data_IF_731120903115
#
_entry.id   IF_731120903115
#
_cell.length_a   1.000
_cell.length_b   1.000
_cell.length_c   1.000
_cell.angle_alpha   90.00
_cell.angle_beta   90.00
_cell.angle_gamma   90.00
#
_symmetry.space_group_name_H-M   'P 1'
#
loop_
_entity.id
_entity.type
_entity.pdbx_description
1 polymer ?
#
# COMPACT_ATOMS: atom_id res chain seq x y z
N UNK A 1 38.56 -1.77 -83.66
CA UNK A 1 39.18 -1.92 -82.36
C UNK A 1 39.21 -0.82 -81.04
N UNK A 2 38.17 -1.13 -80.32
CA UNK A 2 37.96 -0.21 -79.22
C UNK A 2 36.68 0.55 -78.84
N UNK A 3 36.18 -0.57 -77.88
CA UNK A 3 35.17 0.17 -77.26
C UNK A 3 34.49 1.05 -76.52
N UNK A 4 33.72 1.97 -76.78
CA UNK A 4 33.43 3.04 -75.71
C UNK A 4 32.05 2.44 -75.08
N UNK A 5 32.18 2.22 -73.95
CA UNK A 5 30.78 2.05 -72.94
C UNK A 5 30.33 3.13 -72.58
N UNK A 6 28.99 3.65 -72.93
CA UNK A 6 28.27 5.10 -72.71
C UNK A 6 27.81 4.99 -70.82
N UNK A 7 28.85 5.68 -70.13
CA UNK A 7 27.69 5.46 -68.78
C UNK A 7 26.36 6.43 -68.92
N UNK A 8 25.13 5.53 -68.60
CA UNK A 8 24.28 6.23 -68.37
C UNK A 8 24.08 6.63 -66.59
N UNK A 9 23.92 8.13 -66.92
CA UNK A 9 23.80 8.72 -65.41
C UNK A 9 22.13 8.66 -64.84
N UNK A 10 21.56 8.11 -63.82
CA UNK A 10 20.43 7.63 -63.10
C UNK A 10 20.49 8.69 -62.34
N UNK A 11 19.70 9.44 -62.35
CA UNK A 11 18.95 10.58 -61.72
C UNK A 11 18.32 9.57 -60.10
N UNK A 12 18.49 10.13 -59.38
CA UNK A 12 17.66 9.05 -57.73
C UNK A 12 17.42 10.10 -57.54
N UNK A 13 15.83 10.46 -57.46
CA UNK A 13 15.15 11.67 -57.40
C UNK A 13 14.60 11.01 -55.74
N UNK A 14 15.38 11.50 -54.86
CA UNK A 14 15.20 10.99 -53.46
C UNK A 14 13.83 12.04 -52.75
N UNK A 15 12.82 10.97 -52.06
CA UNK A 15 11.51 11.30 -51.93
C UNK A 15 12.26 11.77 -50.11
N UNK A 16 12.27 12.59 -50.06
CA UNK A 16 12.33 13.56 -48.01
C UNK A 16 10.71 13.48 -47.78
N UNK A 17 11.02 11.74 -47.20
CA UNK A 17 9.38 11.25 -45.93
C UNK A 17 9.53 12.83 -44.76
N UNK A 18 8.93 13.71 -44.89
CA UNK A 18 8.60 14.49 -43.64
C UNK A 18 8.42 13.37 -42.83
N UNK A 19 8.90 12.83 -41.69
CA UNK A 19 8.19 12.13 -40.37
C UNK A 19 8.20 13.50 -39.36
N UNK A 20 6.61 13.61 -39.67
CA UNK A 20 5.76 14.93 -38.17
C UNK A 20 6.14 13.57 -37.49
N UNK A 21 6.93 13.99 -36.92
CA UNK A 21 6.89 13.44 -35.27
C UNK A 21 5.72 14.00 -34.55
N UNK A 22 4.71 13.21 -34.05
CA UNK A 22 3.76 13.45 -33.21
C UNK A 22 4.68 13.85 -31.81
N UNK A 23 4.96 14.93 -31.41
CA UNK A 23 5.37 15.44 -30.08
C UNK A 23 4.47 15.00 -29.12
N UNK A 24 4.54 13.78 -28.28
CA UNK A 24 3.98 13.24 -27.32
C UNK A 24 4.89 14.42 -26.30
N UNK A 25 3.62 15.35 -26.28
CA UNK A 25 3.94 16.55 -25.30
C UNK A 25 4.64 15.35 -23.71
N UNK A 26 5.65 15.57 -23.58
CA UNK A 26 5.87 14.95 -21.91
C UNK A 26 4.67 15.17 -20.98
N UNK A 27 3.80 14.70 -20.17
CA UNK A 27 2.88 15.04 -18.76
C UNK A 27 3.35 15.92 -18.28
N UNK A 28 3.05 17.38 -18.58
CA UNK A 28 3.50 18.49 -17.27
C UNK A 28 3.57 18.03 -16.24
N UNK A 29 4.76 17.79 -15.65
CA UNK A 29 4.51 17.25 -13.86
C UNK A 29 3.67 18.54 -13.32
N UNK A 30 2.27 17.40 -12.70
CA UNK A 30 2.18 18.91 -12.22
C UNK A 30 2.18 18.99 -10.87
N UNK A 31 2.53 20.50 -10.89
CA UNK A 31 3.57 20.84 -9.59
C UNK A 31 2.99 20.35 -8.28
N UNK A 32 1.75 20.03 -8.12
CA UNK A 32 1.33 19.28 -6.89
C UNK A 32 1.84 17.63 -6.57
N UNK A 33 2.56 17.34 -7.11
CA UNK A 33 3.27 15.95 -6.92
C UNK A 33 4.60 16.28 -6.55
N UNK A 34 5.09 17.40 -7.15
CA UNK A 34 6.67 16.95 -7.08
C UNK A 34 7.01 17.13 -5.42
N UNK A 35 6.28 17.81 -4.12
CA UNK A 35 6.96 18.16 -3.37
C UNK A 35 6.31 16.05 -2.69
N UNK A 36 5.44 15.82 -2.77
CA UNK A 36 4.79 14.49 -2.58
C UNK A 36 6.24 13.33 -3.03
N UNK A 37 6.80 13.50 -4.30
CA UNK A 37 7.47 13.03 -5.11
C UNK A 37 8.65 12.92 -4.18
N UNK A 38 9.19 14.18 -4.04
CA UNK A 38 10.55 14.38 -3.15
C UNK A 38 10.29 13.99 -1.92
N UNK A 39 9.19 13.74 -1.52
CA UNK A 39 9.19 13.35 0.13
C UNK A 39 9.44 11.90 -0.05
N UNK A 40 8.80 11.48 -0.84
CA UNK A 40 9.37 9.76 -1.08
C UNK A 40 10.30 8.99 -1.31
N UNK A 41 11.19 9.87 -2.20
CA UNK A 41 12.17 10.18 -3.20
C UNK A 41 13.68 10.13 -1.40
N UNK A 42 13.15 10.72 -0.59
CA UNK A 42 14.06 11.50 0.61
C UNK A 42 13.78 10.17 0.95
N UNK A 43 12.53 9.12 1.37
CA UNK A 43 12.42 8.48 2.23
C UNK A 43 12.97 6.90 1.83
N UNK A 44 12.54 6.80 0.82
CA UNK A 44 13.56 5.76 0.26
C UNK A 44 14.75 5.37 -0.14
N UNK A 45 15.56 6.78 -0.33
CA UNK A 45 17.15 7.19 -0.16
C UNK A 45 17.54 6.86 1.70
N UNK A 46 16.75 6.95 2.36
CA UNK A 46 16.61 6.85 3.50
C UNK A 46 16.88 5.30 4.00
N UNK A 47 15.71 4.47 3.72
CA UNK A 47 15.84 3.15 3.51
C UNK A 47 16.93 2.39 3.34
N UNK A 48 17.46 2.77 1.64
CA UNK A 48 18.91 2.12 1.43
C UNK A 48 19.76 2.41 2.24
N UNK A 49 19.48 3.11 2.20
CA UNK A 49 20.72 3.42 3.77
C UNK A 49 21.27 3.14 4.93
N UNK A 50 19.96 2.30 5.54
CA UNK A 50 19.86 1.69 6.34
C UNK A 50 19.95 0.27 6.81
N UNK A 51 20.46 -0.70 7.56
CA UNK A 51 21.20 -2.10 6.94
C UNK A 51 20.11 -2.79 7.97
N UNK A 52 19.08 -2.06 8.21
CA UNK A 52 17.57 -2.96 9.03
C UNK A 52 16.26 -2.72 8.31
N UNK A 53 16.44 -1.79 7.29
CA UNK A 53 14.92 -1.37 6.97
C UNK A 53 15.27 -2.02 5.07
N UNK A 54 14.45 -1.87 4.81
CA UNK A 54 13.93 -2.71 3.31
C UNK A 54 12.99 -2.19 2.77
N UNK A 55 12.69 -1.73 1.68
CA UNK A 55 11.54 -1.19 0.49
C UNK A 55 10.30 -2.29 0.75
N UNK A 56 9.46 -2.92 1.05
CA UNK A 56 8.49 -3.94 0.10
C UNK A 56 7.98 -3.31 -1.14
N UNK A 57 7.39 -2.06 -1.28
CA UNK A 57 6.86 -1.48 -2.03
C UNK A 57 6.50 0.07 -1.98
N UNK A 58 6.23 0.63 -2.99
CA UNK A 58 5.52 2.22 -2.57
C UNK A 58 4.07 1.72 -4.19
N UNK A 59 3.08 2.87 -3.36
CA UNK A 59 2.06 2.91 -4.45
C UNK A 59 1.67 3.84 -4.33
N UNK A 60 1.44 4.59 -5.55
CA UNK A 60 0.78 5.82 -6.29
C UNK A 60 -0.25 5.93 -6.92
N UNK A 61 -1.16 6.18 -5.25
CA UNK A 61 -2.97 5.85 -5.16
C UNK A 61 -2.92 6.94 -6.63
N UNK A 62 -2.84 8.25 -6.36
CA UNK A 62 -2.93 9.44 -7.49
C UNK A 62 -3.09 9.21 -8.73
N UNK A 63 -1.82 9.00 -8.87
CA UNK A 63 -1.22 8.21 -10.75
C UNK A 63 -2.45 7.07 -10.96
N UNK A 64 -2.42 5.67 -10.42
CA UNK A 64 -3.46 4.97 -10.30
C UNK A 64 -4.81 5.35 -10.69
N UNK A 65 -5.14 6.12 -9.60
CA UNK A 65 -6.81 6.63 -9.86
C UNK A 65 -6.70 7.35 -11.13
N UNK A 66 -5.97 8.21 -11.44
CA UNK A 66 -6.48 8.98 -12.93
C UNK A 66 -6.15 8.22 -14.01
N UNK A 67 -5.03 7.04 -14.41
CA UNK A 67 -5.11 6.11 -15.16
C UNK A 67 -6.22 5.48 -15.48
N UNK A 68 -7.24 5.12 -14.07
CA UNK A 68 -8.17 4.26 -13.90
C UNK A 68 -10.16 5.56 -14.22
N UNK A 69 -9.29 6.15 -14.34
CA UNK A 69 -10.44 7.60 -14.71
C UNK A 69 -11.17 8.39 -13.47
N UNK A 70 -10.47 7.78 -12.50
CA UNK A 70 -10.94 8.10 -11.09
C UNK A 70 -9.86 9.58 -10.37
N UNK A 71 -9.38 10.51 -11.12
CA UNK A 71 -8.62 11.54 -10.36
C UNK A 71 -8.55 12.02 -9.13
N UNK A 72 -7.53 11.79 -8.17
CA UNK A 72 -7.48 12.56 -6.53
C UNK A 72 -6.16 12.97 -6.52
N UNK A 73 -6.46 13.90 -5.11
CA UNK A 73 -5.25 14.52 -4.69
C UNK A 73 -4.02 13.73 -4.98
N UNK A 74 -2.18 14.13 -4.81
CA UNK A 74 -1.47 13.69 -4.21
C UNK A 74 -1.70 12.55 -3.18
N UNK A 75 -1.21 11.10 -3.35
CA UNK A 75 -1.50 10.35 -2.16
C UNK A 75 -0.53 9.32 -2.53
N UNK A 76 0.86 9.09 -2.24
CA UNK A 76 1.95 8.06 -2.09
C UNK A 76 2.11 7.19 -1.00
N UNK A 77 1.68 5.91 -0.69
CA UNK A 77 2.36 4.86 0.35
C UNK A 77 3.56 4.43 0.45
N UNK A 78 4.27 4.35 0.87
CA UNK A 78 5.89 3.71 1.03
C UNK A 78 5.55 2.53 2.37
N UNK A 79 5.62 1.37 1.65
CA UNK A 79 5.52 0.09 2.52
C UNK A 79 7.06 -0.43 3.06
N UNK A 80 7.47 -0.06 4.17
CA UNK A 80 8.94 -1.04 4.19
C UNK A 80 8.85 -2.26 5.96
N UNK A 81 9.68 -2.81 5.40
CA UNK A 81 9.94 -3.65 6.90
C UNK A 81 10.77 -4.02 7.34
N UNK A 82 10.66 -4.04 8.34
CA UNK A 82 11.66 -4.76 9.86
C UNK A 82 11.39 -6.06 9.85
N UNK A 83 12.10 -6.82 9.54
CA UNK A 83 11.44 -8.46 9.68
C UNK A 83 11.65 -9.00 11.05
N UNK A 84 12.41 -8.16 12.36
CA UNK A 84 13.12 -8.56 13.64
C UNK A 84 11.55 -8.30 14.43
N UNK A 85 11.33 -6.30 13.97
CA UNK A 85 10.26 -5.80 14.74
C UNK A 85 9.01 -6.66 14.31
N UNK A 86 9.02 -7.08 12.88
CA UNK A 86 7.36 -7.43 13.00
C UNK A 86 7.17 -9.19 13.56
N UNK A 87 7.92 -9.78 13.50
CA UNK A 87 8.38 -11.01 13.98
C UNK A 87 7.50 -11.02 15.31
N UNK A 88 8.58 -10.23 16.29
CA UNK A 88 8.24 -9.81 17.70
C UNK A 88 7.29 -9.43 17.96
N UNK A 89 6.18 -8.50 17.22
CA UNK A 89 5.42 -7.78 17.49
C UNK A 89 3.86 -9.48 16.85
N UNK A 90 4.24 -9.45 15.78
CA UNK A 90 3.28 -10.64 15.62
C UNK A 90 3.27 -11.61 16.04
N UNK A 91 4.46 -12.27 17.05
CA UNK A 91 4.14 -13.55 17.97
C UNK A 91 3.45 -12.55 19.36
N UNK A 92 3.49 -11.33 19.89
CA UNK A 92 2.63 -11.16 20.88
C UNK A 92 1.05 -11.22 20.54
N UNK A 93 0.91 -10.72 19.15
CA UNK A 93 -0.62 -10.26 18.58
C UNK A 93 -0.46 -11.03 17.08
N UNK A 94 -0.83 -11.56 16.33
CA UNK A 94 -0.80 -12.28 14.97
C UNK A 94 -1.50 -11.06 14.22
N UNK A 95 -2.89 -11.13 14.53
CA UNK A 95 -3.57 -9.76 13.94
C UNK A 95 -2.81 -8.16 13.76
N UNK A 96 -1.67 -7.75 14.13
CA UNK A 96 -0.70 -6.73 14.19
C UNK A 96 -0.49 -6.32 12.85
N UNK A 97 0.26 -7.96 12.35
CA UNK A 97 0.27 -7.88 11.00
C UNK A 97 -0.71 -7.33 9.63
N UNK A 98 -2.02 -6.91 10.21
CA UNK A 98 -2.76 -5.84 9.75
C UNK A 98 -2.01 -4.46 9.13
N UNK A 99 -1.38 -4.24 10.46
CA UNK A 99 -1.12 -2.65 10.11
C UNK A 99 1.01 -2.27 10.34
N UNK A 100 1.28 -4.10 9.61
CA UNK A 100 2.85 -4.49 9.51
C UNK A 100 2.52 -4.50 8.10
N UNK A 101 3.83 -4.70 7.04
CA UNK A 101 4.94 -3.64 7.78
C UNK A 101 5.25 -2.30 8.01
N UNK A 102 5.53 -1.37 8.20
CA UNK A 102 5.42 -0.53 8.65
C UNK A 102 5.20 0.93 7.08
N UNK A 103 4.49 1.51 7.19
CA UNK A 103 4.20 2.55 6.21
C UNK A 103 4.10 3.88 6.43
N UNK A 104 4.12 5.06 5.27
CA UNK A 104 4.30 6.09 5.49
C UNK A 104 3.83 6.43 4.25
N UNK A 105 2.43 7.18 4.60
CA UNK A 105 1.82 8.43 3.34
C UNK A 105 2.22 9.68 3.21
N UNK A 106 2.45 9.42 1.34
CA UNK A 106 2.76 11.17 1.11
C UNK A 106 2.00 11.56 0.64
N UNK A 107 1.02 13.02 0.97
CA UNK A 107 0.02 13.16 0.57
C UNK A 107 -0.10 14.64 0.36
N UNK A 108 -1.13 15.28 -0.14
CA UNK A 108 -1.42 16.76 -0.33
C UNK A 108 -2.52 16.77 0.45
N UNK A 109 -1.98 18.07 1.20
CA UNK A 109 -3.38 18.38 2.41
C UNK A 109 -4.07 19.35 1.82
N UNK A 110 -4.99 19.85 1.07
CA UNK A 110 -5.15 20.43 0.28
C UNK A 110 -6.17 21.96 1.05
N UNK A 111 -5.83 21.88 2.57
CA UNK A 111 -6.42 22.85 3.89
C UNK A 111 -5.32 23.82 3.74
N UNK A 112 -4.08 23.22 3.79
CA UNK A 112 -3.01 23.73 3.64
C UNK A 112 -2.07 24.05 2.76
N UNK A 113 -2.88 23.56 1.31
CA UNK A 113 -2.15 23.44 0.06
C UNK A 113 -0.18 23.32 0.45
N UNK A 114 -0.54 22.16 1.12
CA UNK A 114 1.15 21.85 1.18
C UNK A 114 1.07 20.36 1.12
N UNK A 115 2.45 19.55 0.82
CA UNK A 115 2.32 18.18 1.37
C UNK A 115 2.86 18.00 2.37
N UNK A 116 2.30 17.02 2.99
CA UNK A 116 2.36 15.98 4.16
C UNK A 116 2.88 14.62 4.38
N UNK A 117 3.06 14.16 5.25
CA UNK A 117 3.51 12.68 5.72
C UNK A 117 2.60 12.64 7.04
N UNK A 118 2.22 11.38 6.80
CA UNK A 118 1.50 10.82 7.82
C UNK A 118 1.83 9.32 8.05
N UNK A 119 1.98 8.62 9.08
CA UNK A 119 1.72 7.50 9.61
C UNK A 119 1.15 6.81 10.87
N UNK A 120 1.02 5.56 11.29
CA UNK A 120 0.82 5.13 12.70
C UNK A 120 1.52 5.25 13.82
N UNK A 121 1.09 5.98 15.14
CA UNK A 121 1.93 6.06 15.77
C UNK A 121 2.41 4.42 16.64
N UNK A 122 3.20 4.13 17.44
CA UNK A 122 2.93 2.94 18.45
C UNK A 122 1.88 2.90 19.13
N UNK A 123 1.75 4.17 19.68
CA UNK A 123 0.63 3.99 20.82
C UNK A 123 -1.16 3.47 20.08
N UNK A 124 -1.06 3.94 18.76
CA UNK A 124 -2.24 3.32 17.89
C UNK A 124 -2.18 2.09 17.98
N UNK A 125 -1.20 0.99 17.77
CA UNK A 125 -0.85 -0.43 17.60
C UNK A 125 -1.21 -1.18 19.53
N UNK A 126 -0.43 0.10 19.80
CA UNK A 126 -0.74 -0.69 21.56
C UNK A 126 -2.23 -0.61 21.87
N UNK A 127 -3.05 0.48 21.36
CA UNK A 127 -4.80 0.97 21.58
C UNK A 127 -5.49 -0.16 21.01
N UNK A 128 -5.10 -0.38 19.43
CA UNK A 128 -5.98 -1.22 18.33
C UNK A 128 -5.73 -2.97 19.07
N UNK A 129 -4.33 -3.09 19.49
CA UNK A 129 -4.78 -4.43 19.92
C UNK A 129 -4.47 -5.01 21.07
N UNK A 130 -4.67 -4.03 21.92
CA UNK A 130 -4.55 -3.86 23.46
C UNK A 130 -3.14 -4.69 23.93
N UNK A 131 -2.64 -4.04 23.34
CA UNK A 131 -1.05 -5.03 24.00
C UNK A 131 -1.22 -3.82 25.11
N UNK A 132 -0.01 -4.26 26.18
CA UNK A 132 0.37 -3.80 27.58
C UNK A 132 1.59 -3.39 27.28
N UNK A 133 1.83 -2.01 27.30
CA UNK A 133 3.05 -1.09 27.30
C UNK A 133 3.81 -1.51 27.75
N UNK A 134 4.09 -1.70 29.04
CA UNK A 134 5.00 -1.58 29.94
C UNK A 134 5.90 -3.41 29.13
N UNK A 135 5.39 -3.78 28.38
CA UNK A 135 6.30 -5.82 28.25
C UNK A 135 6.54 -4.82 26.73
N UNK A 136 6.36 -3.92 26.18
CA UNK A 136 6.88 -3.70 24.97
C UNK A 136 7.55 -2.51 24.52
N UNK A 137 8.00 -1.91 25.58
CA UNK A 137 9.44 -0.73 25.71
C UNK A 137 10.23 -0.99 24.25
N UNK A 138 10.97 -1.89 24.44
CA UNK A 138 12.22 -2.69 23.70
C UNK A 138 11.37 -2.10 22.10
N UNK A 139 10.40 -2.81 21.92
CA UNK A 139 9.45 -2.33 20.43
C UNK A 139 8.90 -1.58 19.77
N UNK A 140 8.64 -0.89 21.23
CA UNK A 140 8.20 0.68 20.73
C UNK A 140 9.16 1.62 20.43
N UNK A 141 10.53 1.22 21.27
CA UNK A 141 11.71 2.09 21.16
C UNK A 141 12.06 1.87 19.08
N UNK A 142 12.08 0.13 18.95
CA UNK A 142 12.76 0.17 17.55
C UNK A 142 11.69 0.76 16.33
N UNK A 143 10.37 0.69 17.11
CA UNK A 143 9.33 1.19 15.34
C UNK A 143 9.44 2.36 15.52
N UNK A 144 9.98 3.23 17.04
CA UNK A 144 10.05 5.02 17.37
C UNK A 144 11.33 5.00 15.80
N UNK A 145 12.02 4.21 16.08
CA UNK A 145 13.46 4.58 15.44
C UNK A 145 13.32 4.41 13.86
N UNK A 146 12.50 3.39 13.75
CA UNK A 146 12.37 3.06 12.32
C UNK A 146 12.08 4.13 11.72
N UNK A 147 10.83 4.73 12.13
CA UNK A 147 9.97 5.69 11.61
C UNK A 147 10.62 6.67 11.56
N UNK A 148 11.75 7.08 12.64
CA UNK A 148 12.44 8.50 12.44
C UNK A 148 13.35 8.33 11.58
N UNK A 149 14.00 7.40 11.25
CA UNK A 149 15.10 6.72 9.99
C UNK A 149 14.67 7.05 8.91
N UNK A 150 13.35 6.53 8.60
CA UNK A 150 12.67 6.39 6.76
C UNK A 150 12.03 8.04 7.23
N UNK A 151 11.65 8.64 7.79
CA UNK A 151 11.45 10.07 7.90
C UNK A 151 13.01 11.31 7.85
N UNK A 152 13.62 11.01 8.05
CA UNK A 152 15.07 11.74 8.34
C UNK A 152 14.99 13.00 7.50
N UNK A 153 15.19 13.82 7.86
CA UNK A 153 14.88 15.05 6.60
C UNK A 153 13.85 15.48 5.96
N UNK A 154 13.15 15.03 6.66
CA UNK A 154 11.65 15.82 6.49
C UNK A 154 11.24 16.81 7.87
N UNK A 155 10.99 17.84 7.34
CA UNK A 155 10.45 18.74 8.41
C UNK A 155 9.41 18.67 9.42
N UNK A 156 9.57 18.90 10.85
CA UNK A 156 8.51 18.11 11.52
C UNK A 156 7.05 19.37 10.80
N UNK A 157 7.49 20.24 10.77
CA UNK A 157 5.73 20.92 9.83
C UNK A 157 5.11 20.30 8.62
N UNK A 158 6.05 19.51 8.14
CA UNK A 158 4.71 18.07 7.08
C UNK A 158 4.60 17.24 7.54
N UNK A 159 4.67 17.06 9.07
CA UNK A 159 4.29 15.72 9.82
C UNK A 159 2.73 15.96 10.06
N UNK A 160 1.82 15.29 9.57
CA UNK A 160 0.42 15.03 9.91
C UNK A 160 0.34 14.30 11.05
N UNK A 161 -0.95 14.08 11.66
CA UNK A 161 -1.29 13.14 12.81
C UNK A 161 -2.94 13.43 12.45
N UNK A 162 -3.73 12.04 12.67
CA UNK A 162 -4.70 11.94 12.74
C UNK A 162 -5.52 12.63 14.09
N UNK A 163 -6.74 12.54 13.69
CA UNK A 163 -7.52 13.56 15.06
C UNK A 163 -7.43 12.78 16.17
N UNK A 164 -7.12 11.19 16.32
CA UNK A 164 -7.43 10.19 17.11
C UNK A 164 -6.70 9.32 16.76
N UNK A 165 -5.75 8.82 17.96
CA UNK A 165 -4.85 7.60 17.67
C UNK A 165 -5.58 6.41 17.83
N UNK A 166 -7.03 6.55 19.11
CA UNK A 166 -7.48 5.11 19.55
C UNK A 166 -8.02 4.99 18.80
N UNK A 167 -8.27 3.67 18.07
CA UNK A 167 -9.15 2.95 17.19
C UNK A 167 -10.01 1.94 18.15
N UNK A 168 -10.95 1.69 17.74
CA UNK A 168 -11.77 0.65 18.40
C UNK A 168 -11.67 -0.95 18.08
N UNK A 169 -11.17 -2.01 18.86
CA UNK A 169 -11.54 -3.16 18.36
C UNK A 169 -12.64 -3.83 16.80
N UNK A 170 -13.56 -3.16 17.29
CA UNK A 170 -14.28 -3.16 15.99
C UNK A 170 -14.25 -2.74 14.71
N UNK A 171 -12.77 -2.22 14.45
CA UNK A 171 -12.19 -1.70 13.24
C UNK A 171 -11.34 -2.64 12.28
N UNK A 172 -11.62 -3.99 12.79
CA UNK A 172 -11.30 -5.24 12.49
C UNK A 172 -12.42 -6.28 11.79
N UNK A 173 -12.49 -6.52 10.53
CA UNK A 173 -13.59 -7.94 10.48
C UNK A 173 -12.74 -9.09 10.01
N UNK A 174 -13.14 -10.38 10.91
CA UNK A 174 -12.29 -11.41 10.97
C UNK A 174 -13.86 -12.01 9.83
N UNK A 175 -12.72 -13.20 9.56
CA UNK A 175 -14.00 -14.28 8.85
C UNK A 175 -13.26 -15.65 8.88
N UNK A 176 -14.00 -16.52 9.74
CA UNK A 176 -13.22 -18.31 10.06
C UNK A 176 -13.44 -19.06 8.61
N UNK A 177 -12.07 -19.41 8.54
CA UNK A 177 -11.88 -20.07 6.96
C UNK A 177 -12.49 -21.60 7.49
N UNK A 178 -13.23 -22.42 6.76
CA UNK A 178 -13.45 -24.27 7.13
C UNK A 178 -11.95 -24.52 6.41
N UNK A 179 -11.17 -24.13 5.78
CA UNK A 179 -10.37 -24.39 4.79
C UNK A 179 -8.91 -24.43 5.46
N UNK A 180 -8.02 -25.55 4.55
CA UNK A 180 -6.35 -25.06 5.10
C UNK A 180 -5.89 -23.83 4.85
N UNK A 181 -4.61 -23.49 5.69
CA UNK A 181 -4.28 -22.12 5.07
C UNK A 181 -4.00 -21.69 3.83
N UNK A 182 -3.29 -23.03 3.43
CA UNK A 182 -2.94 -22.97 1.27
C UNK A 182 -4.28 -22.63 0.53
N UNK A 183 -5.41 -23.40 0.97
CA UNK A 183 -6.82 -23.35 0.69
C UNK A 183 -7.11 -21.98 0.54
N UNK A 184 -6.89 -21.57 1.77
CA UNK A 184 -7.72 -20.25 2.23
C UNK A 184 -6.79 -19.10 1.56
N UNK A 185 -5.51 -19.55 1.31
CA UNK A 185 -4.73 -17.71 0.10
C UNK A 185 -5.01 -18.07 -0.81
N UNK A 186 -5.50 -19.34 -1.75
CA UNK A 186 -6.04 -19.47 -2.59
C UNK A 186 -6.94 -19.07 -3.27
N UNK A 187 -8.22 -19.36 -2.37
CA UNK A 187 -9.26 -19.01 -2.41
C UNK A 187 -9.50 -17.29 -2.80
N UNK A 188 -8.66 -16.75 -1.64
CA UNK A 188 -8.81 -15.18 -1.47
C UNK A 188 -8.12 -14.65 -2.90
N UNK A 189 -6.76 -15.35 -2.94
CA UNK A 189 -6.50 -14.79 -4.58
C UNK A 189 -7.45 -14.83 -5.58
N UNK A 190 -7.83 -16.41 -5.84
CA UNK A 190 -8.90 -16.20 -7.04
C UNK A 190 -9.89 -15.27 -7.05
N UNK A 191 -10.48 -15.32 -5.68
CA UNK A 191 -11.94 -13.98 -5.60
C UNK A 191 -11.16 -12.99 -5.89
N UNK A 192 -9.90 -12.48 -5.47
CA UNK A 192 -9.28 -10.76 -5.99
C UNK A 192 -9.25 -10.82 -7.79
N UNK A 193 -8.90 -11.79 -8.38
CA UNK A 193 -8.43 -12.47 -9.64
C UNK A 193 -9.83 -11.98 -10.14
N UNK A 194 -10.97 -12.52 -9.48
CA UNK A 194 -11.77 -12.84 -10.41
C UNK A 194 -12.92 -11.55 -10.56
N UNK A 195 -12.41 -10.01 -10.13
CA UNK A 195 -12.85 -8.96 -10.06
C UNK A 195 -12.37 -7.78 -11.07
N UNK A 196 -13.04 -7.73 -12.05
CA UNK A 196 -12.01 -7.11 -13.00
C UNK A 196 -11.39 -5.67 -12.74
N UNK A 197 -11.83 -4.84 -11.52
CA UNK A 197 -11.41 -3.39 -10.73
C UNK A 197 -10.60 -3.76 -10.06
N UNK A 198 -9.42 -4.85 -10.11
CA UNK A 198 -8.53 -4.70 -8.58
C UNK A 198 -7.71 -5.31 -9.61
N UNK A 199 -6.36 -5.16 -8.86
CA UNK A 199 -5.01 -5.74 -8.79
C UNK A 199 -4.33 -5.91 -7.77
N UNK A 200 -3.47 -6.52 -7.99
CA UNK A 200 -1.88 -7.24 -6.99
C UNK A 200 -1.30 -6.22 -6.65
N UNK A 201 -1.00 -5.67 -5.75
CA UNK A 201 0.34 -5.05 -5.22
C UNK A 201 1.67 -6.10 -5.07
N UNK A 202 1.15 -7.01 -4.03
CA UNK A 202 2.26 -7.39 -3.43
C UNK A 202 1.82 -8.85 -2.17
N UNK A 203 2.55 -9.40 -1.76
CA UNK A 203 2.15 -10.23 -0.62
C UNK A 203 3.54 -10.00 0.46
N UNK A 204 3.29 -10.49 1.51
CA UNK A 204 4.53 -10.69 2.88
C UNK A 204 4.19 -11.92 3.72
N UNK A 205 4.93 -12.86 3.30
CA UNK A 205 4.93 -14.13 4.34
C UNK A 205 5.56 -14.17 5.30
N UNK A 206 5.23 -13.67 6.78
CA UNK A 206 5.69 -13.40 7.87
C UNK A 206 6.44 -14.89 8.54
N UNK A 207 5.80 -15.90 8.46
CA UNK A 207 6.24 -16.90 8.74
C UNK A 207 7.55 -17.15 8.22
N UNK A 208 7.53 -17.43 6.48
CA UNK A 208 8.66 -16.91 6.08
C UNK A 208 9.88 -16.24 6.82
N UNK A 209 9.50 -14.86 6.38
CA UNK A 209 10.52 -13.82 6.87
C UNK A 209 10.63 -14.22 8.82
N UNK A 210 10.05 -14.69 9.24
CA UNK A 210 10.55 -15.09 10.85
C UNK A 210 11.40 -16.70 10.76
N UNK A 211 11.11 -17.44 9.85
CA UNK A 211 12.34 -18.95 9.61
C UNK A 211 13.30 -18.18 9.39
N UNK A 212 13.66 -17.15 8.80
CA UNK A 212 14.97 -16.59 8.16
C UNK A 212 15.93 -16.13 9.53
N UNK A 213 14.73 -15.84 10.30
CA UNK A 213 16.00 -14.98 11.75
C UNK A 213 15.77 -16.25 12.85
N UNK A 214 15.46 -17.52 12.49
CA UNK A 214 15.73 -18.32 13.27
C UNK A 214 14.46 -18.72 14.18
N UNK A 215 13.47 -18.10 13.99
CA UNK A 215 12.41 -17.81 14.58
C UNK A 215 10.93 -18.79 14.05
N UNK A 216 10.14 -19.00 15.21
CA UNK A 216 8.82 -20.22 14.66
C UNK A 216 7.59 -18.74 15.18
N UNK A 217 7.14 -18.59 14.38
CA UNK A 217 5.86 -18.00 14.40
C UNK A 217 4.59 -18.53 14.09
N UNK A 218 2.92 -18.58 14.70
CA UNK A 218 1.94 -19.14 13.58
C UNK A 218 2.19 -18.51 11.95
N UNK A 219 1.34 -19.92 10.99
CA UNK A 219 1.07 -18.89 9.93
C UNK A 219 0.14 -17.76 9.74
N UNK A 220 0.91 -17.01 8.99
CA UNK A 220 0.47 -15.46 8.61
C UNK A 220 0.95 -14.60 7.62
N UNK A 221 0.07 -14.78 6.66
CA UNK A 221 0.63 -14.05 4.92
C UNK A 221 -0.29 -12.88 4.85
N UNK A 222 0.23 -11.79 4.46
CA UNK A 222 -0.67 -10.54 3.73
C UNK A 222 -0.91 -10.53 2.89
N UNK A 223 -1.59 -10.16 1.73
CA UNK A 223 -1.80 -10.21 0.50
C UNK A 223 -2.36 -8.59 0.51
N UNK A 224 -1.65 -7.32 -0.42
CA UNK A 224 -1.98 -6.59 -0.77
C UNK A 224 -2.44 -6.37 -2.16
N UNK A 225 -3.60 -5.52 -2.14
CA UNK A 225 -4.42 -5.77 -3.61
C UNK A 225 -5.21 -4.32 -3.53
N UNK A 226 -6.16 -3.83 -4.62
CA UNK A 226 -6.46 -2.34 -4.52
C UNK A 226 -7.69 -2.56 -6.03
N UNK A 227 -8.61 -1.67 -6.04
CA UNK A 227 -8.89 -0.92 -7.26
C UNK A 227 -8.64 0.62 -7.56
N UNK A 228 -7.99 0.53 -8.62
CA UNK A 228 -7.50 1.83 -8.65
C UNK A 228 -9.04 2.57 -9.07
N UNK A 229 -9.58 2.51 -9.97
CA UNK A 229 -10.88 3.25 -9.89
C UNK A 229 -12.21 3.80 -8.71
N UNK A 230 -12.17 2.68 -8.07
CA UNK A 230 -13.14 2.72 -6.91
C UNK A 230 -12.32 3.27 -5.86
N UNK A 231 -11.05 2.97 -5.58
CA UNK A 231 -9.84 3.58 -4.53
C UNK A 231 -9.96 5.03 -4.71
N UNK A 232 -9.69 5.61 -5.52
CA UNK A 232 -9.87 6.86 -6.58
C UNK A 232 -10.88 7.65 -6.08
N UNK A 233 -11.95 7.14 -6.32
CA UNK A 233 -12.97 7.93 -6.27
C UNK A 233 -13.21 8.17 -4.54
N UNK A 234 -12.77 7.15 -4.00
CA UNK A 234 -12.90 6.89 -2.04
C UNK A 234 -12.17 7.55 -2.01
N UNK A 235 -10.94 8.33 -2.28
CA UNK A 235 -10.08 9.04 -1.96
C UNK A 235 -10.09 10.40 -2.38
N UNK A 236 -11.05 10.35 -3.30
CA UNK A 236 -10.77 12.19 -4.01
C UNK A 236 -10.73 13.09 -2.87
N UNK A 237 -11.64 13.02 -1.97
CA UNK A 237 -11.89 13.78 -0.49
C UNK A 237 -11.27 13.47 0.83
N UNK A 238 -10.31 12.53 0.93
CA UNK A 238 -9.95 11.98 1.36
C UNK A 238 -8.32 11.11 1.15
N UNK A 239 -7.45 11.78 0.63
CA UNK A 239 -6.71 11.11 0.30
C UNK A 239 -5.66 10.12 1.40
N UNK A 240 -5.83 11.06 2.90
CA UNK A 240 -5.17 9.89 4.17
C UNK A 240 -5.32 8.49 4.25
N UNK A 241 -6.73 8.36 3.53
CA UNK A 241 -7.26 7.07 3.34
C UNK A 241 -6.33 5.46 2.54
N UNK A 242 -5.53 6.88 1.78
CA UNK A 242 -3.97 5.86 0.82
C UNK A 242 -3.25 5.00 2.27
N UNK A 243 -3.13 5.31 3.64
CA UNK A 243 -2.42 4.67 4.18
C UNK A 243 -2.57 3.11 4.92
N UNK A 244 -4.18 2.97 4.87
CA UNK A 244 -4.60 2.13 5.90
C UNK A 244 -5.90 1.48 4.74
N UNK A 245 -6.59 2.22 4.75
CA UNK A 245 -7.50 1.07 3.86
C UNK A 245 -7.59 1.31 2.18
N UNK A 246 -7.21 2.06 1.50
CA UNK A 246 -6.08 1.78 0.33
C UNK A 246 -4.80 1.79 0.19
N UNK A 247 -3.81 0.70 -0.28
CA UNK A 247 -4.49 -0.28 -0.55
C UNK A 247 -4.97 -1.59 0.03
N UNK A 248 -6.24 -1.96 -0.25
CA UNK A 248 -6.62 -3.20 0.50
C UNK A 248 -5.54 -4.33 0.94
N UNK A 249 -6.18 -4.74 2.53
CA UNK A 249 -5.09 -5.32 3.21
C UNK A 249 -5.55 -6.45 4.03
N UNK A 250 -5.24 -7.93 3.26
CA UNK A 250 -5.49 -9.41 4.01
C UNK A 250 -5.13 -9.81 4.35
N UNK A 251 -5.62 -10.17 5.21
CA UNK A 251 -4.06 -11.20 6.54
C UNK A 251 -5.15 -12.54 6.58
N UNK A 252 -4.40 -13.38 6.36
CA UNK A 252 -4.71 -14.88 6.39
C UNK A 252 -3.68 -15.56 7.24
N UNK A 253 -4.28 -16.02 8.31
CA UNK A 253 -3.55 -16.21 9.68
C UNK A 253 -4.24 -17.38 10.67
N UNK A 254 -3.21 -18.15 11.26
CA UNK A 254 -4.17 -19.30 11.99
C UNK A 254 -4.09 -18.60 13.90
N UNK A 255 -5.03 -18.96 14.04
CA UNK A 255 -5.14 -18.50 15.70
C UNK A 255 -4.85 -19.70 16.37
N UNK A 256 -4.60 -19.07 18.15
CA UNK A 256 -4.00 -20.06 18.75
C UNK A 256 -4.82 -21.49 19.30
N UNK A 257 -6.33 -21.34 18.57
CA UNK A 257 -7.12 -22.76 18.76
C UNK A 257 -6.96 -23.77 17.47
N UNK A 258 -5.62 -22.87 16.70
CA UNK A 258 -5.39 -23.82 15.23
C UNK A 258 -6.36 -23.39 13.86
N UNK A 259 -7.40 -22.30 14.25
CA UNK A 259 -8.08 -22.10 12.84
C UNK A 259 -8.09 -21.24 11.92
N UNK A 260 -8.00 -21.00 11.09
CA UNK A 260 -7.55 -20.50 10.13
C UNK A 260 -9.09 -19.23 10.09
N UNK A 261 -8.06 -17.77 9.87
CA UNK A 261 -8.87 -16.77 9.82
C UNK A 261 -8.11 -15.85 8.59
N UNK A 262 -9.31 -15.35 8.04
CA UNK A 262 -9.60 -14.09 7.13
C UNK A 262 -9.46 -12.84 8.15
N UNK A 263 -8.61 -11.43 8.14
CA UNK A 263 -8.77 -10.56 8.76
C UNK A 263 -8.52 -9.51 7.77
N UNK A 264 -9.20 -8.10 8.10
CA UNK A 264 -9.20 -6.91 7.06
C UNK A 264 -9.54 -5.72 7.70
N UNK A 265 -9.36 -4.62 7.12
CA UNK A 265 -9.86 -3.07 7.88
C UNK A 265 -10.98 -3.23 7.69
N UNK A 266 -11.92 -2.86 8.74
CA UNK A 266 -13.69 -2.14 7.90
C UNK A 266 -13.00 -0.46 7.81
N UNK A 267 -13.40 -0.49 6.76
CA UNK A 267 -13.00 1.13 5.75
C UNK A 267 -13.97 2.30 6.78
N UNK A 268 -15.20 1.81 7.12
CA UNK A 268 -15.91 2.97 7.48
C UNK A 268 -15.36 3.05 9.12
N UNK A 269 -14.63 2.27 9.70
CA UNK A 269 -13.81 2.47 11.04
C UNK A 269 -12.77 3.00 11.35
N UNK A 270 -11.79 3.12 9.69
CA UNK A 270 -10.92 3.67 9.78
C UNK A 270 -11.12 5.22 9.20
N UNK A 271 -12.08 5.23 8.45
CA UNK A 271 -12.70 7.01 7.93
C UNK A 271 -13.00 7.55 9.37
N UNK A 272 -13.41 6.68 10.33
CA UNK A 272 -14.26 7.35 11.40
C UNK A 272 -12.89 8.02 12.57
N UNK A 273 -11.83 6.96 12.11
CA UNK A 273 -10.85 7.38 13.28
C UNK A 273 -10.18 8.42 12.26
N UNK A 274 -9.99 8.62 10.92
CA UNK A 274 -9.45 10.11 10.18
C UNK A 274 -9.92 11.11 10.37
N UNK A 275 -11.39 11.03 10.72
CA UNK A 275 -12.07 12.47 10.77
C UNK A 275 -12.57 12.55 9.35
N UNK A 276 -12.55 11.46 8.38
CA UNK A 276 -13.85 12.06 6.92
C UNK A 276 -14.74 10.79 6.76
N UNK A 277 -15.43 11.99 5.96
CA UNK A 277 -16.97 11.45 5.66
C UNK A 277 -17.02 10.11 5.22
N UNK A 278 -17.66 9.24 5.86
CA UNK A 278 -18.34 8.06 5.45
C UNK A 278 -19.34 7.83 4.19
N UNK A 279 -18.52 7.96 2.90
CA UNK A 279 -19.44 8.36 1.76
C UNK A 279 -19.94 7.10 1.21
N UNK A 280 -20.55 7.25 0.23
CA UNK A 280 -21.43 5.97 -0.35
C UNK A 280 -20.89 5.28 -1.25
N UNK A 281 -19.27 5.34 -1.47
CA UNK A 281 -18.32 4.87 -2.01
C UNK A 281 -17.52 3.75 -1.14
N UNK A 282 -17.02 4.29 -0.29
CA UNK A 282 -16.67 3.82 1.03
C UNK A 282 -17.25 2.39 1.67
N UNK A 283 -18.92 2.64 1.94
CA UNK A 283 -19.76 2.11 1.84
C UNK A 283 -20.06 0.76 1.26
N UNK A 284 -19.95 0.87 -0.49
CA UNK A 284 -20.02 0.08 -1.20
C UNK A 284 -18.67 -0.97 -1.50
N UNK A 285 -17.52 -0.16 -1.59
CA UNK A 285 -16.47 -0.69 -0.98
C UNK A 285 -16.23 -1.71 0.34
N UNK A 286 -16.62 -1.31 1.13
CA UNK A 286 -16.23 -2.28 2.30
C UNK A 286 -17.47 -3.19 2.10
N UNK A 287 -18.98 -3.23 2.28
CA UNK A 287 -19.59 -4.36 1.36
C UNK A 287 -19.13 -5.51 0.52
N UNK A 288 -18.72 -4.82 -0.60
CA UNK A 288 -17.94 -5.79 -1.40
C UNK A 288 -17.13 -6.64 -1.09
N UNK A 289 -16.16 -6.37 -0.06
CA UNK A 289 -15.38 -6.65 0.82
C UNK A 289 -16.07 -8.10 1.35
N UNK A 290 -16.45 -7.28 2.31
CA UNK A 290 -17.28 -8.56 2.77
C UNK A 290 -18.19 -9.69 2.46
N UNK A 291 -18.81 -9.56 1.42
CA UNK A 291 -19.41 -10.01 0.96
C UNK A 291 -18.93 -11.18 -0.13
N UNK A 292 -17.86 -10.84 -0.43
CA UNK A 292 -17.08 -11.31 -1.99
C UNK A 292 -16.34 -12.04 -1.24
N UNK A 293 -15.23 -11.74 -0.03
CA UNK A 293 -14.46 -12.61 0.62
C UNK A 293 -15.39 -13.77 1.43
N UNK A 294 -16.46 -12.89 2.10
CA UNK A 294 -17.47 -14.28 3.01
C UNK A 294 -17.47 -15.12 2.10
N UNK A 295 -18.48 -14.77 0.93
CA UNK A 295 -18.75 -16.26 -0.03
C UNK A 295 -17.74 -16.91 -0.86
N UNK A 296 -16.56 -16.38 -0.79
CA UNK A 296 -15.02 -16.84 -1.41
C UNK A 296 -15.07 -18.26 -0.13
N UNK A 297 -14.98 -18.13 1.06
CA UNK A 297 -15.07 -18.59 2.25
C UNK A 297 -15.81 -19.74 2.84
N UNK A 298 -17.22 -19.49 2.41
CA UNK A 298 -18.20 -20.19 2.32
C UNK A 298 -19.06 -21.11 1.66
N UNK A 299 -18.44 -20.97 0.33
CA UNK A 299 -18.54 -21.87 -0.86
C UNK A 299 -17.98 -23.00 -1.12
N UNK A 300 -18.91 -23.95 -1.41
CA UNK A 300 -17.79 -25.42 -1.41
C UNK A 300 -17.52 -25.69 -2.48
#
# INVERSE_FOLDING_TARGET
>A
MFNRRSIGRFFVVGAALLVTGCGGSEPIADERYIEADRMLSLMEENLVASPRLSKVIDIDHSRLGQQAGSPMPPARVLIFSDPQLETELIAQNPLVALDLPLRILAFEDERENSSKIIYNTFDYLVSRYQFDPGSLVELQGRYTVNLGVATSGIESTNLASFPSDIMSPDGIITIPSPFSFEETVDRVNAAINAQDDTMHFGTVDFQANARELGVEIAPSYLILFGGPGPGGKAMADAPTLGLDGFCQKFLIWKDASGQIKLSFNDLLALAERQGVKKTLALRVINYRLKKTFGDALTSS
#
